data_IF_769410258565
#
_entry.id   IF_769410258565
#
_cell.length_a   1.000
_cell.length_b   1.000
_cell.length_c   1.000
_cell.angle_alpha   90.00
_cell.angle_beta   90.00
_cell.angle_gamma   90.00
#
_symmetry.space_group_name_H-M   'P 1'
#
loop_
_entity.id
_entity.type
_entity.pdbx_description
1 polymer ?
#
# COMPACT_ATOMS: atom_id res chain seq x y z
N UNK A 1 -2.62 -2.58 19.74
CA UNK A 1 -2.99 -4.41 19.84
C UNK A 1 -2.96 -4.71 18.39
N UNK A 2 -2.34 -5.67 17.79
CA UNK A 2 -2.91 -5.93 16.04
C UNK A 2 -4.16 -6.83 16.27
N UNK A 3 -4.87 -6.71 14.98
CA UNK A 3 -6.00 -7.82 14.91
C UNK A 3 -6.14 -8.94 15.11
N UNK A 4 -4.63 -9.75 15.08
CA UNK A 4 -3.91 -10.88 15.30
C UNK A 4 -4.07 -10.98 16.84
N UNK A 5 -3.92 -10.38 17.55
CA UNK A 5 -3.32 -10.29 18.85
C UNK A 5 -4.57 -10.72 19.71
N UNK A 6 -6.36 -10.25 19.13
CA UNK A 6 -7.05 -10.82 18.98
C UNK A 6 -8.01 -11.69 18.64
N UNK A 7 -7.22 -12.61 18.38
CA UNK A 7 -7.76 -14.53 17.96
C UNK A 7 -8.35 -14.22 16.61
N UNK A 8 -8.73 -13.37 15.72
CA UNK A 8 -8.97 -13.38 14.36
C UNK A 8 -8.20 -14.09 13.87
N UNK A 9 -8.22 -14.57 12.92
CA UNK A 9 -7.58 -15.56 12.18
C UNK A 9 -6.88 -14.61 10.76
N UNK A 10 -5.03 -14.32 10.61
CA UNK A 10 -4.86 -13.75 9.97
C UNK A 10 -5.06 -13.77 8.81
N UNK A 11 -6.20 -12.84 8.31
CA UNK A 11 -6.53 -12.70 7.00
C UNK A 11 -5.47 -11.82 6.04
N UNK A 12 -4.34 -12.52 6.01
CA UNK A 12 -3.43 -11.43 5.42
C UNK A 12 -3.48 -12.16 4.08
N UNK A 13 -4.39 -11.29 3.46
CA UNK A 13 -4.97 -10.95 2.33
C UNK A 13 -3.84 -10.15 1.29
N UNK A 14 -2.64 -9.72 1.91
CA UNK A 14 -1.64 -8.96 1.38
C UNK A 14 -0.33 -9.25 1.88
N UNK A 15 0.76 -10.07 0.76
CA UNK A 15 1.89 -9.86 0.72
C UNK A 15 2.90 -8.30 0.70
N UNK A 16 3.93 -8.24 1.93
CA UNK A 16 4.49 -7.29 1.99
C UNK A 16 5.97 -7.17 1.28
N UNK A 17 5.96 -5.92 0.28
CA UNK A 17 7.23 -6.18 -0.23
C UNK A 17 7.86 -4.73 -0.33
N UNK A 18 9.00 -4.40 0.60
CA UNK A 18 9.54 -3.78 0.43
C UNK A 18 10.33 -3.02 -0.86
N UNK A 19 9.97 -1.68 -1.43
CA UNK A 19 9.79 -0.84 -2.53
C UNK A 19 11.50 -0.37 -2.33
N UNK A 20 12.65 -0.58 -2.80
CA UNK A 20 13.73 -0.38 -3.17
C UNK A 20 13.87 0.82 -4.02
N UNK A 21 14.01 2.31 -3.51
CA UNK A 21 14.10 3.74 -4.06
C UNK A 21 15.22 3.80 -4.03
N UNK A 22 16.08 4.51 -4.42
CA UNK A 22 17.24 5.30 -4.10
C UNK A 22 17.52 6.12 -3.04
N UNK A 23 18.30 6.10 -1.90
CA UNK A 23 18.71 6.98 -0.97
C UNK A 23 18.66 8.32 -0.90
N UNK A 24 18.30 8.53 -2.49
CA UNK A 24 18.39 10.16 -2.63
C UNK A 24 17.17 10.17 -2.80
N UNK A 25 16.63 11.28 -1.75
CA UNK A 25 15.56 12.68 -2.14
C UNK A 25 15.51 13.39 -3.14
N UNK A 26 16.77 13.54 -4.25
CA UNK A 26 17.19 14.34 -5.05
C UNK A 26 16.49 13.57 -6.42
N UNK A 27 16.52 12.32 -5.78
CA UNK A 27 16.54 11.58 -7.69
C UNK A 27 15.29 11.38 -7.81
N UNK A 28 15.08 11.07 -9.09
CA UNK A 28 13.27 10.58 -9.21
C UNK A 28 13.08 8.80 -9.00
N UNK A 29 11.48 8.96 -7.96
CA UNK A 29 11.66 7.53 -7.69
C UNK A 29 10.79 6.78 -8.54
N UNK A 30 11.79 6.16 -9.19
CA UNK A 30 11.62 4.95 -10.32
C UNK A 30 10.58 3.78 -9.84
N UNK A 31 9.98 3.37 -8.65
CA UNK A 31 9.34 2.60 -8.63
C UNK A 31 7.97 3.12 -8.77
N UNK A 32 7.82 4.12 -8.72
CA UNK A 32 6.34 4.91 -9.48
C UNK A 32 5.92 4.45 -11.00
N UNK A 33 7.36 4.37 -11.55
CA UNK A 33 7.30 4.40 -13.53
C UNK A 33 6.12 3.78 -13.82
N UNK A 34 5.94 2.52 -13.40
CA UNK A 34 5.15 1.23 -13.86
C UNK A 34 3.83 1.31 -13.40
N UNK A 35 3.81 2.06 -12.25
CA UNK A 35 2.42 2.31 -11.40
C UNK A 35 0.94 2.15 -12.27
N UNK A 36 0.20 0.92 -11.91
CA UNK A 36 -1.22 1.72 -12.77
C UNK A 36 -2.31 2.34 -11.46
N UNK A 37 -2.18 3.59 -11.23
CA UNK A 37 -3.11 3.56 -9.81
C UNK A 37 -4.48 3.63 -10.30
N UNK A 38 -5.42 3.12 -9.84
CA UNK A 38 -6.56 3.05 -10.49
C UNK A 38 -7.39 4.02 -9.37
N UNK A 39 -7.13 3.72 -7.90
CA UNK A 39 -7.46 4.58 -6.74
C UNK A 39 -6.32 5.05 -5.87
N UNK A 40 -6.65 6.32 -5.04
CA UNK A 40 -5.74 7.11 -3.90
C UNK A 40 -6.19 7.33 -3.08
N UNK A 41 -5.77 7.22 -2.10
CA UNK A 41 -6.23 7.98 -0.31
C UNK A 41 -5.17 8.16 0.42
N UNK A 42 -4.86 9.45 0.93
CA UNK A 42 -3.67 10.44 1.32
C UNK A 42 -4.13 9.96 3.01
N UNK A 43 -3.48 9.78 4.10
CA UNK A 43 -3.22 9.75 5.27
C UNK A 43 -2.23 11.21 5.41
N UNK A 44 -1.55 11.42 6.79
CA UNK A 44 -0.40 12.24 6.94
C UNK A 44 0.42 11.91 7.49
N UNK A 45 1.03 12.25 6.08
CA UNK A 45 2.80 12.22 5.46
C UNK A 45 2.70 11.02 4.52
N UNK A 46 1.59 10.66 3.72
CA UNK A 46 1.57 9.55 3.01
C UNK A 46 0.73 9.34 2.26
N UNK A 47 0.39 8.81 0.92
CA UNK A 47 -0.62 8.78 -0.05
C UNK A 47 -0.60 6.81 -0.25
N UNK A 48 -1.36 6.47 -0.22
CA UNK A 48 -1.73 4.98 -0.69
C UNK A 48 -2.74 5.00 -2.61
N UNK A 49 -1.40 4.06 -3.06
CA UNK A 49 -2.21 4.19 -4.33
C UNK A 49 -2.60 2.30 -4.70
N UNK A 50 -3.89 2.29 -4.91
CA UNK A 50 -4.37 1.19 -5.66
C UNK A 50 -4.49 0.77 -7.15
N UNK A 51 -3.90 -0.64 -7.26
CA UNK A 51 -4.24 -0.85 -8.77
C UNK A 51 -5.12 -2.15 -8.80
N UNK A 52 -5.44 -1.86 -9.88
CA UNK A 52 -6.73 -2.70 -10.34
C UNK A 52 -5.96 -4.41 -10.01
N UNK A 53 -4.79 -4.62 -10.41
CA UNK A 53 -4.43 -6.00 -10.30
C UNK A 53 -4.26 -6.52 -8.62
N UNK A 54 -4.76 -5.69 -7.72
CA UNK A 54 -4.75 -6.06 -6.57
C UNK A 54 -3.15 -5.40 -5.23
N UNK A 55 -2.53 -4.78 -6.17
CA UNK A 55 -1.50 -4.12 -5.64
C UNK A 55 -1.62 -2.47 -5.09
N UNK A 56 -1.23 -2.33 -3.59
CA UNK A 56 -1.62 -1.32 -2.86
C UNK A 56 0.16 -0.86 -2.60
N UNK A 57 0.23 0.54 -3.36
CA UNK A 57 1.38 0.94 -2.80
C UNK A 57 1.47 2.42 -2.38
N UNK A 58 2.33 2.02 -1.15
CA UNK A 58 2.26 3.62 -0.34
C UNK A 58 3.86 4.43 -0.48
N UNK A 59 3.12 5.91 -0.98
CA UNK A 59 4.52 6.70 -0.90
C UNK A 59 4.18 7.33 0.51
N UNK A 60 5.55 7.93 0.65
CA UNK A 60 5.54 8.14 2.17
C UNK A 60 6.64 9.26 1.72
N UNK A 61 6.26 10.58 2.49
CA UNK A 61 7.42 12.12 2.46
C UNK A 61 8.73 11.37 2.89
N UNK A 62 8.87 10.62 3.32
CA UNK A 62 10.02 9.87 4.11
C UNK A 62 11.04 8.80 3.57
N UNK A 63 10.41 8.64 2.12
CA UNK A 63 11.31 7.51 1.10
C UNK A 63 11.51 6.06 2.06
N UNK A 64 10.13 5.62 2.66
CA UNK A 64 10.39 4.74 3.37
C UNK A 64 8.80 4.01 2.97
N UNK A 65 9.38 3.30 1.52
CA UNK A 65 7.93 2.48 1.08
C UNK A 65 7.96 1.30 0.65
N UNK A 66 6.58 0.60 0.54
CA UNK A 66 6.24 -0.49 1.48
C UNK A 66 5.07 -0.87 -0.25
N UNK A 67 5.15 -1.55 -0.60
CA UNK A 67 4.17 -2.61 -1.57
C UNK A 67 3.32 -3.55 -1.02
N UNK A 68 2.29 -3.47 -1.19
CA UNK A 68 1.00 -4.82 -0.25
C UNK A 68 0.48 -5.41 -1.66
N UNK A 69 0.98 -6.47 -1.99
CA UNK A 69 0.10 -7.29 -2.99
C UNK A 69 -1.23 -8.10 -2.56
N UNK A 70 -2.02 -7.88 -3.43
CA UNK A 70 -3.72 -8.91 -2.65
C UNK A 70 -3.46 -10.46 -3.37
N UNK A 71 -3.29 -11.27 -2.70
CA UNK A 71 -4.01 -12.44 -3.23
C UNK A 71 -4.99 -12.71 -4.30
N UNK A 72 -6.10 -12.17 -3.87
CA UNK A 72 -7.33 -12.02 -4.78
C UNK A 72 -6.70 -11.41 -6.15
N UNK A 73 -5.59 -10.77 -6.26
CA UNK A 73 -5.14 -10.04 -7.49
C UNK A 73 -6.29 -8.94 -8.03
N UNK A 74 -7.21 -8.74 -7.60
CA UNK A 74 -8.58 -7.85 -8.17
C UNK A 74 -8.79 -6.28 -6.99
N UNK A 75 -8.78 -5.29 -7.30
CA UNK A 75 -8.65 -4.33 -6.31
C UNK A 75 -9.73 -3.42 -7.11
N UNK A 76 -11.27 -3.17 -6.33
CA UNK A 76 -12.33 -2.45 -6.70
C UNK A 76 -12.07 -1.02 -5.61
N UNK A 77 -11.51 -1.08 -4.89
CA UNK A 77 -11.77 0.22 -3.85
C UNK A 77 -10.86 -0.06 -2.49
N UNK A 78 -10.69 0.98 -2.26
CA UNK A 78 -9.61 1.25 -0.89
C UNK A 78 -10.46 2.35 -0.10
N UNK A 79 -10.03 2.45 1.30
CA UNK A 79 -10.52 3.28 2.32
C UNK A 79 -9.67 3.57 3.50
N UNK A 80 -9.16 4.62 3.54
CA UNK A 80 -8.59 4.76 4.71
C UNK A 80 -9.29 5.70 5.88
N UNK A 81 -9.21 5.13 7.32
CA UNK A 81 -9.67 5.42 8.53
C UNK A 81 -8.42 5.55 9.31
N UNK A 82 -7.73 6.85 10.16
CA UNK A 82 -7.30 6.71 10.70
C UNK A 82 -6.20 5.72 10.12
N UNK A 83 -5.32 4.73 10.78
CA UNK A 83 -4.69 4.13 10.71
C UNK A 83 -5.15 2.64 10.59
N UNK A 84 -5.91 2.53 9.76
CA UNK A 84 -6.96 1.41 8.88
C UNK A 84 -7.02 1.84 7.80
N UNK A 85 -6.32 0.80 6.65
CA UNK A 85 -6.71 0.56 5.26
C UNK A 85 -7.73 -0.43 5.45
N UNK A 86 -8.37 -0.18 5.02
CA UNK A 86 -9.39 -1.17 4.24
C UNK A 86 -9.49 -1.56 2.75
N UNK A 87 -9.84 -2.16 2.21
CA UNK A 87 -9.51 -2.75 0.64
C UNK A 87 -10.78 -4.30 0.45
N UNK A 88 -11.22 -3.39 -1.29
CA UNK A 88 -11.92 -4.87 -1.59
C UNK A 88 -12.01 -4.78 -2.76
N UNK A 89 -11.81 -6.55 -2.96
CA UNK A 89 -10.95 -6.79 -4.31
C UNK A 89 -12.25 -7.74 -5.26
#
# INVERSE_FOLDING_TARGET
>A
MSLVETGWRQFTFFEKHNVYDPNNPKCRFNGLKNLKAFRSVSGVGFTVFGEPCGAIFKLSRNLEEYCWIAHKRSLADIALAGLILATVG
#
